data_IF_342976623699
#
_entry.id   IF_342976623699
#
_cell.length_a   1.000
_cell.length_b   1.000
_cell.length_c   1.000
_cell.angle_alpha   90.00
_cell.angle_beta   90.00
_cell.angle_gamma   90.00
#
_symmetry.space_group_name_H-M   'P 1'
#
loop_
_entity.id
_entity.type
_entity.pdbx_description
1 polymer ?
#
# COMPACT_ATOMS: atom_id res chain seq x y z
N UNK A 1 -16.99 -22.69 2.51
CA UNK A 1 -17.70 -22.40 3.11
C UNK A 1 -16.97 -20.62 3.05
N UNK A 2 -18.07 -19.93 3.10
CA UNK A 2 -17.70 -18.37 3.28
C UNK A 2 -17.47 -18.42 4.15
N UNK A 3 -15.94 -17.39 4.41
CA UNK A 3 -15.39 -17.16 5.71
C UNK A 3 -16.63 -15.65 5.67
N UNK A 4 -17.22 -15.35 7.06
CA UNK A 4 -17.90 -14.21 6.98
C UNK A 4 -16.75 -13.47 7.82
N UNK A 5 -16.29 -12.70 6.87
CA UNK A 5 -15.07 -11.65 7.62
C UNK A 5 -16.00 -10.38 8.49
N UNK A 6 -15.81 -10.37 9.73
CA UNK A 6 -15.95 -9.50 10.76
C UNK A 6 -15.69 -8.20 10.15
N UNK A 7 -16.33 -7.18 10.53
CA UNK A 7 -15.87 -5.67 9.78
C UNK A 7 -14.76 -5.98 10.43
N UNK A 8 -13.57 -4.70 9.76
CA UNK A 8 -12.39 -4.29 10.39
C UNK A 8 -12.59 -3.17 11.32
N UNK A 9 -12.06 -3.70 12.79
CA UNK A 9 -11.95 -2.85 14.13
C UNK A 9 -11.16 -1.94 13.93
N UNK A 10 -10.01 -2.26 13.25
CA UNK A 10 -8.43 -1.97 13.90
C UNK A 10 -7.71 -1.53 12.17
N UNK A 11 -7.01 -0.59 11.87
CA UNK A 11 -6.22 -0.15 10.74
C UNK A 11 -5.24 -1.61 10.34
N UNK A 12 -4.83 -2.31 11.45
CA UNK A 12 -4.43 -3.51 11.45
C UNK A 12 -5.17 -4.43 10.63
N UNK A 13 -6.73 -4.62 11.07
CA UNK A 13 -7.36 -5.41 10.17
C UNK A 13 -7.38 -5.34 8.96
N UNK A 14 -8.11 -3.62 8.66
CA UNK A 14 -7.99 -3.16 7.20
C UNK A 14 -6.75 -3.82 6.34
N UNK A 15 -5.94 -3.72 6.79
CA UNK A 15 -4.03 -3.76 6.29
C UNK A 15 -4.54 -5.67 5.77
N UNK A 16 -4.45 -6.37 6.85
CA UNK A 16 -5.00 -7.62 6.35
C UNK A 16 -5.53 -8.17 5.50
N UNK A 17 -7.41 -7.66 5.58
CA UNK A 17 -8.27 -7.54 4.83
C UNK A 17 -7.66 -7.17 3.21
N UNK A 18 -7.11 -6.22 3.51
CA UNK A 18 -6.36 -5.68 1.56
C UNK A 18 -5.66 -6.56 0.93
N UNK A 19 -4.80 -7.02 1.98
CA UNK A 19 -3.51 -8.09 1.31
C UNK A 19 -4.31 -9.45 1.13
N UNK A 20 -5.02 -9.98 2.10
CA UNK A 20 -5.90 -11.16 1.75
C UNK A 20 -6.81 -11.07 0.32
N UNK A 21 -7.47 -10.00 0.23
CA UNK A 21 -7.82 -9.46 -0.95
C UNK A 21 -7.44 -9.72 -2.13
N UNK A 22 -6.33 -9.02 -2.26
CA UNK A 22 -5.45 -9.16 -3.37
C UNK A 22 -4.75 -10.18 -3.78
N UNK A 23 -4.50 -11.27 -2.98
CA UNK A 23 -4.12 -12.53 -3.32
C UNK A 23 -5.00 -13.20 -4.23
N UNK A 24 -6.44 -12.98 -3.45
CA UNK A 24 -7.82 -13.84 -3.76
C UNK A 24 -8.42 -13.33 -5.77
N UNK A 25 -7.37 -11.99 -6.05
CA UNK A 25 -7.82 -10.82 -6.72
C UNK A 25 -9.88 -10.27 -6.06
N UNK A 26 -10.21 -10.74 -5.49
CA UNK A 26 -11.41 -9.97 -4.57
C UNK A 26 -11.07 -8.62 -4.68
N UNK A 27 -11.76 -7.80 -5.26
CA UNK A 27 -12.21 -6.65 -5.65
C UNK A 27 -13.23 -5.74 -4.75
N UNK A 28 -14.32 -6.45 -4.44
CA UNK A 28 -15.32 -6.02 -3.49
C UNK A 28 -14.91 -6.11 -2.25
N UNK A 29 -14.01 -6.63 -1.80
CA UNK A 29 -13.35 -6.99 -0.96
C UNK A 29 -11.96 -6.03 -0.14
N UNK A 30 -11.31 -5.65 -1.44
CA UNK A 30 -10.36 -4.37 -1.19
C UNK A 30 -11.27 -3.35 -0.99
N UNK A 31 -12.74 -2.86 -2.26
CA UNK A 31 -13.50 -1.60 -2.05
C UNK A 31 -14.29 -1.71 -0.61
N UNK A 32 -14.27 -2.83 0.13
CA UNK A 32 -15.14 -3.01 1.39
C UNK A 32 -14.20 -2.42 2.46
N UNK A 33 -12.57 -3.22 2.44
CA UNK A 33 -11.93 -2.28 3.56
C UNK A 33 -11.43 -1.08 3.43
N UNK A 34 -11.33 -0.55 2.34
CA UNK A 34 -11.29 1.27 1.62
C UNK A 34 -12.11 1.88 2.53
N UNK A 35 -13.47 1.62 2.37
CA UNK A 35 -14.55 1.89 3.03
C UNK A 35 -14.40 1.30 4.26
N UNK A 36 -14.01 0.58 4.67
CA UNK A 36 -14.16 0.65 6.24
C UNK A 36 -14.55 1.90 7.47
N UNK A 37 -15.22 1.75 8.42
CA UNK A 37 -15.91 2.51 9.09
C UNK A 37 -14.45 3.19 10.51
N UNK A 38 -13.11 2.50 9.87
CA UNK A 38 -12.15 3.15 10.82
C UNK A 38 -11.13 3.60 9.98
N UNK A 39 -11.27 3.53 8.85
CA UNK A 39 -10.85 4.37 7.84
C UNK A 39 -11.94 6.08 7.98
N UNK A 40 -12.75 5.90 7.22
CA UNK A 40 -13.94 6.96 7.29
C UNK A 40 -14.09 7.95 8.42
N UNK A 41 -13.33 7.11 9.57
CA UNK A 41 -13.42 7.96 11.25
C UNK A 41 -12.19 8.78 11.42
N UNK A 42 -11.13 8.11 10.71
CA UNK A 42 -9.83 9.36 10.74
C UNK A 42 -10.16 9.91 9.86
N UNK A 43 -10.58 9.82 8.42
CA UNK A 43 -10.59 11.14 7.85
C UNK A 43 -11.58 12.16 8.21
N UNK A 44 -12.53 11.53 8.92
CA UNK A 44 -13.62 12.61 9.18
C UNK A 44 -12.47 13.54 10.75
N UNK A 45 -11.78 13.14 11.09
CA UNK A 45 -10.81 13.99 12.40
C UNK A 45 -9.99 14.72 11.12
N UNK A 46 -9.10 14.44 10.18
CA UNK A 46 -8.53 15.20 8.96
C UNK A 46 -8.39 14.46 7.93
N UNK A 47 -8.51 15.32 7.03
CA UNK A 47 -9.05 14.32 5.52
C UNK A 47 -7.62 13.90 5.29
N UNK A 48 -7.16 12.33 4.62
CA UNK A 48 -5.64 12.17 4.67
C UNK A 48 -5.33 11.23 5.94
N UNK A 49 -5.68 11.64 7.06
CA UNK A 49 -5.31 10.70 7.83
C UNK A 49 -5.66 9.14 8.02
N UNK A 50 -6.47 8.37 7.44
CA UNK A 50 -6.54 7.41 6.98
C UNK A 50 -5.36 6.26 6.09
N UNK A 51 -5.09 7.14 4.96
CA UNK A 51 -3.80 6.80 4.31
C UNK A 51 -2.34 6.87 5.07
N UNK A 52 -2.46 7.91 5.78
CA UNK A 52 -1.40 8.15 6.51
C UNK A 52 -1.26 7.31 7.73
N UNK A 53 -2.06 6.05 8.05
CA UNK A 53 -2.51 5.17 9.14
C UNK A 53 -2.35 3.67 7.89
N UNK A 54 -2.47 4.02 7.37
CA UNK A 54 -2.53 2.90 6.13
C UNK A 54 -1.00 2.61 5.87
N UNK A 55 -0.12 3.36 5.76
CA UNK A 55 1.05 3.72 5.39
C UNK A 55 2.19 3.20 6.51
N UNK A 56 1.38 3.55 7.57
CA UNK A 56 2.35 3.29 8.84
C UNK A 56 2.16 2.06 9.16
N UNK A 57 0.97 1.39 9.03
CA UNK A 57 0.50 -0.14 9.26
C UNK A 57 1.45 -0.58 8.20
N UNK A 58 1.24 -0.83 7.17
CA UNK A 58 2.04 -1.24 5.80
C UNK A 58 3.92 -0.76 5.82
N UNK A 59 3.92 0.00 6.42
CA UNK A 59 5.99 -0.05 6.63
C UNK A 59 5.80 -0.47 7.36
N UNK A 60 5.56 -0.96 8.85
CA UNK A 60 5.51 -1.70 9.84
C UNK A 60 5.84 -2.92 9.33
N UNK A 61 4.96 -3.29 8.79
CA UNK A 61 4.52 -4.86 8.56
C UNK A 61 5.92 -4.99 7.21
N UNK A 62 6.35 -3.85 6.22
CA UNK A 62 7.31 -5.01 5.53
C UNK A 62 8.36 -4.83 6.73
N UNK A 63 9.01 -3.69 7.76
CA UNK A 63 9.86 -3.94 8.85
C UNK A 63 10.16 -5.35 9.58
N UNK A 64 8.82 -5.69 9.45
CA UNK A 64 8.87 -6.81 9.93
C UNK A 64 9.03 -8.05 9.41
N UNK A 65 8.58 -8.51 8.12
CA UNK A 65 8.57 -9.37 7.45
C UNK A 65 8.89 -9.55 5.80
N UNK A 66 9.61 -8.23 5.83
CA UNK A 66 10.48 -8.64 4.53
C UNK A 66 11.75 -9.12 4.58
N UNK A 67 12.22 -9.93 3.86
CA UNK A 67 13.10 -11.11 3.76
C UNK A 67 14.35 -10.73 4.23
N UNK A 68 15.71 -11.17 4.22
CA UNK A 68 16.83 -10.59 4.63
C UNK A 68 17.66 -9.78 3.18
N UNK A 69 17.42 -10.61 2.00
CA UNK A 69 18.00 -10.23 0.85
C UNK A 69 17.45 -9.29 -0.03
N UNK A 70 16.30 -8.59 0.17
CA UNK A 70 15.20 -7.75 0.18
C UNK A 70 15.86 -6.40 0.41
N UNK A 71 16.86 -6.51 1.53
CA UNK A 71 16.92 -5.27 2.83
C UNK A 71 18.73 -4.90 1.74
N UNK A 72 18.06 -3.51 2.35
CA UNK A 72 19.30 -2.35 2.16
C UNK A 72 20.50 -2.60 3.12
N UNK A 73 21.78 -2.22 2.63
CA UNK A 73 22.64 -2.03 3.75
C UNK A 73 22.43 -1.48 5.36
N UNK A 74 20.90 -0.89 5.73
CA UNK A 74 21.04 -0.29 7.43
C UNK A 74 19.68 -1.55 7.74
N UNK A 75 19.21 -2.57 6.27
CA UNK A 75 18.13 -3.66 7.06
C UNK A 75 16.84 -2.49 6.76
N UNK A 76 16.74 -1.94 5.73
CA UNK A 76 15.26 -1.03 5.50
C UNK A 76 15.42 -1.99 4.61
N UNK A 77 13.81 -2.08 3.56
CA UNK A 77 13.58 -2.74 2.18
C UNK A 77 13.29 -1.78 1.47
N UNK A 78 14.18 -2.34 0.67
CA UNK A 78 14.63 -1.99 -0.87
C UNK A 78 13.15 -1.51 -1.92
N UNK A 79 12.56 -0.70 -1.68
CA UNK A 79 11.03 -0.45 -2.40
C UNK A 79 11.15 -0.45 -3.95
N UNK A 80 12.30 0.05 -4.19
CA UNK A 80 12.30 0.20 -5.65
C UNK A 80 12.57 -1.44 -6.65
N UNK A 81 13.32 -2.65 -5.96
CA UNK A 81 13.22 -3.90 -6.11
C UNK A 81 11.61 -4.53 -5.45
N UNK A 82 11.20 -4.27 -4.77
CA UNK A 82 10.06 -4.84 -4.57
C UNK A 82 9.06 -4.18 -5.06
N UNK A 83 8.64 -3.06 -5.61
CA UNK A 83 7.47 -2.82 -6.33
C UNK A 83 8.02 -3.35 -7.72
N UNK A 84 9.35 -3.25 -8.43
CA UNK A 84 9.52 -3.43 -9.93
C UNK A 84 9.06 -4.76 -10.34
N UNK A 85 8.85 -5.76 -9.17
CA UNK A 85 8.80 -6.84 -9.19
C UNK A 85 7.21 -7.39 -9.08
N UNK A 86 6.86 -6.67 -8.03
CA UNK A 86 5.18 -6.54 -8.39
C UNK A 86 4.78 -6.04 -9.39
N UNK A 87 5.32 -4.99 -9.88
CA UNK A 87 4.50 -4.69 -11.07
C UNK A 87 4.26 -5.14 -12.46
N UNK A 88 4.85 -5.87 -12.70
CA UNK A 88 5.07 -6.71 -13.76
C UNK A 88 4.05 -8.23 -14.18
N UNK A 89 4.09 -8.42 -12.55
CA UNK A 89 2.43 -9.47 -12.48
C UNK A 89 1.47 -8.52 -12.04
N UNK A 90 1.34 -7.79 -11.59
CA UNK A 90 -0.16 -6.81 -11.19
C UNK A 90 -0.45 -6.34 -12.69
N UNK A 91 0.27 -5.57 -13.46
CA UNK A 91 -0.30 -5.18 -14.62
C UNK A 91 -0.63 -6.05 -15.39
N UNK A 92 -0.42 -7.33 -15.93
CA UNK A 92 -1.79 -8.43 -16.35
C UNK A 92 -2.52 -8.39 -15.43
N UNK A 93 -2.83 -8.63 -14.55
CA UNK A 93 -3.64 -9.27 -13.00
C UNK A 93 -4.56 -7.76 -13.80
N UNK A 94 -4.26 -6.74 -13.55
CA UNK A 94 -5.54 -5.36 -13.36
C UNK A 94 -5.95 -5.18 -14.73
N UNK A 95 -4.91 -5.77 -16.00
CA UNK A 95 -5.42 -5.58 -17.39
C UNK A 95 -6.80 -6.75 -17.49
N UNK A 96 -6.23 -8.07 -16.86
CA UNK A 96 -7.37 -8.97 -16.88
C UNK A 96 -8.78 -8.41 -16.29
N UNK A 97 -8.72 -7.83 -14.93
CA UNK A 97 -9.27 -7.45 -13.86
C UNK A 97 -10.85 -6.40 -15.05
N UNK A 98 -9.90 -5.34 -15.35
CA UNK A 98 -10.65 -3.94 -16.07
C UNK A 98 -11.25 -4.85 -17.48
N UNK A 99 -10.99 -5.69 -18.31
CA UNK A 99 -11.63 -6.07 -18.65
C UNK A 99 -13.15 -6.77 -18.28
N UNK A 100 -12.88 -7.50 -17.11
CA UNK A 100 -14.15 -8.11 -16.74
C UNK A 100 -15.11 -7.45 -15.76
N UNK A 101 -14.84 -6.22 -15.04
CA UNK A 101 -15.48 -5.18 -15.46
C UNK A 101 -15.87 -4.47 -16.00
N UNK A 102 -15.83 -4.38 -17.27
CA UNK A 102 -16.51 -3.75 -18.26
C UNK A 102 -15.99 -1.92 -18.41
N UNK A 103 -14.84 -1.55 -17.33
CA UNK A 103 -14.52 -0.06 -17.28
C UNK A 103 -12.78 -0.65 -18.36
N UNK A 104 -13.40 0.79 -19.32
CA UNK A 104 -12.11 0.31 -20.28
C UNK A 104 -10.87 1.03 -19.69
N UNK A 105 -9.59 0.50 -18.64
CA UNK A 105 -8.80 0.99 -17.99
C UNK A 105 -7.75 0.43 -19.49
N UNK A 106 -7.68 1.46 -20.09
CA UNK A 106 -6.01 1.39 -21.13
C UNK A 106 -5.09 1.08 -20.72
N UNK A 107 -4.40 0.13 -21.64
CA UNK A 107 -3.05 -0.23 -21.40
C UNK A 107 -2.16 1.30 -20.90
N UNK A 108 -2.52 2.98 -21.42
CA UNK A 108 -2.04 3.74 -21.16
C UNK A 108 -2.42 4.21 -20.03
N UNK A 109 -3.42 4.12 -19.18
CA UNK A 109 -3.78 4.35 -17.87
C UNK A 109 -2.75 3.54 -16.92
N UNK A 110 -3.11 2.34 -17.10
CA UNK A 110 -2.20 1.45 -16.42
C UNK A 110 -0.71 1.56 -15.94
N UNK A 111 0.08 2.25 -17.21
CA UNK A 111 1.11 2.39 -17.41
C UNK A 111 1.56 3.89 -16.91
N UNK A 112 0.41 5.09 -16.80
CA UNK A 112 0.48 6.52 -16.28
C UNK A 112 0.32 6.14 -14.57
N UNK A 113 -0.21 5.08 -14.31
CA UNK A 113 -0.68 4.33 -12.73
C UNK A 113 1.02 4.22 -12.22
N UNK A 114 1.31 2.83 -13.06
CA UNK A 114 2.94 2.32 -12.74
C UNK A 114 3.97 3.70 -13.00
N UNK A 115 3.77 4.34 -13.85
CA UNK A 115 4.85 5.86 -13.78
C UNK A 115 4.68 6.22 -12.24
N UNK A 116 3.51 6.71 -11.88
CA UNK A 116 3.12 7.47 -10.56
C UNK A 116 3.56 6.25 -9.62
N UNK A 117 3.40 5.21 -9.50
CA UNK A 117 3.98 4.44 -8.30
C UNK A 117 5.29 4.10 -8.11
N UNK A 118 6.48 4.26 -9.48
CA UNK A 118 7.29 4.31 -9.15
C UNK A 118 7.94 5.92 -9.45
N UNK A 119 7.28 6.62 -9.11
CA UNK A 119 7.61 7.94 -8.81
C UNK A 119 7.26 8.51 -7.36
N UNK A 120 6.74 7.29 -6.95
CA UNK A 120 6.48 7.38 -5.21
C UNK A 120 7.00 6.66 -4.61
N UNK A 121 8.18 6.07 -5.74
CA UNK A 121 8.84 5.06 -4.94
C UNK A 121 9.83 5.79 -3.42
N UNK A 122 10.63 6.69 -4.06
CA UNK A 122 11.25 7.68 -3.11
C UNK A 122 10.85 8.18 -1.84
N UNK A 123 9.75 8.31 -1.51
CA UNK A 123 9.21 9.07 -0.60
C UNK A 123 8.77 8.13 0.31
N UNK A 124 8.15 6.77 -0.57
CA UNK A 124 7.85 5.26 0.48
C UNK A 124 8.87 5.21 1.07
N UNK A 125 10.19 4.99 0.57
CA UNK A 125 11.47 4.41 0.78
C UNK A 125 12.26 5.63 2.23
N UNK A 126 11.54 6.65 1.98
CA UNK A 126 12.21 7.73 2.79
C UNK A 126 11.25 7.56 3.84
N UNK A 127 9.96 7.54 3.94
CA UNK A 127 9.70 6.87 4.96
C UNK A 127 8.85 5.84 5.64
N UNK A 128 9.58 4.59 5.30
CA UNK A 128 10.11 3.69 5.97
C UNK A 128 11.52 3.26 6.30
N UNK A 129 12.19 4.32 5.59
CA UNK A 129 13.80 4.47 6.41
C UNK A 129 13.74 4.97 7.73
N UNK A 130 12.63 6.72 7.67
CA UNK A 130 12.45 7.25 8.81
C UNK A 130 11.67 6.45 10.32
N UNK A 131 10.56 5.75 9.83
CA UNK A 131 9.79 4.67 10.83
C UNK A 131 10.76 3.63 11.39
N UNK A 132 11.95 3.40 10.25
CA UNK A 132 13.12 2.74 11.20
C UNK A 132 14.15 3.26 11.92
N UNK A 133 14.66 4.04 11.43
CA UNK A 133 16.04 4.72 12.14
C UNK A 133 16.03 5.84 12.86
N UNK A 134 14.93 6.50 12.57
CA UNK A 134 14.36 7.93 13.42
C UNK A 134 13.28 7.84 13.70
N UNK A 135 12.60 6.81 14.68
CA UNK A 135 10.57 7.04 14.63
C UNK A 135 10.08 8.36 15.36
N UNK A 136 11.36 8.99 16.31
CA UNK A 136 10.63 10.19 16.63
C UNK A 136 10.60 11.63 15.74
N UNK A 137 10.91 11.14 14.53
CA UNK A 137 10.77 12.48 13.46
C UNK A 137 9.63 11.77 12.71
N UNK A 138 9.02 10.78 12.03
CA UNK A 138 8.10 10.00 11.42
C UNK A 138 6.81 10.90 11.46
N UNK A 139 6.79 11.24 12.67
CA UNK A 139 5.29 12.39 12.76
C UNK A 139 5.47 13.81 12.06
N UNK A 140 6.74 14.56 12.30
CA UNK A 140 6.82 15.91 11.80
C UNK A 140 6.72 15.48 10.30
N UNK A 141 7.82 14.50 9.72
CA UNK A 141 7.27 14.22 8.50
C UNK A 141 6.20 14.03 7.57
N UNK A 142 5.34 13.24 8.64
CA UNK A 142 3.65 13.01 8.12
C UNK A 142 3.21 14.30 8.18
N UNK A 143 3.46 15.48 8.84
CA UNK A 143 2.76 16.58 8.75
C UNK A 143 3.45 17.65 7.73
N UNK A 144 4.62 18.00 7.40
CA UNK A 144 5.43 18.34 6.25
C UNK A 144 4.67 17.36 4.92
N UNK A 145 4.55 17.11 4.91
CA UNK A 145 4.06 16.32 3.76
C UNK A 145 2.63 16.12 3.35
N UNK A 146 1.86 16.28 4.20
CA UNK A 146 0.19 16.22 4.50
C UNK A 146 0.37 17.98 3.84
N UNK A 147 1.06 18.84 4.25
CA UNK A 147 0.77 20.38 4.01
C UNK A 147 1.35 20.36 2.85
N UNK A 148 2.33 19.58 2.13
CA UNK A 148 2.57 19.67 0.38
C UNK A 148 2.08 19.23 -0.48
N UNK A 149 1.05 18.10 -0.13
CA UNK A 149 0.21 17.43 -1.13
C UNK A 149 -0.47 16.31 -0.70
N UNK A 150 -1.76 16.69 -0.62
CA UNK A 150 -2.43 15.23 -0.11
C UNK A 150 -2.72 14.28 -1.43
N UNK A 151 -2.52 14.51 -2.46
CA UNK A 151 -2.20 13.31 -3.27
C UNK A 151 -1.18 12.51 -3.26
N UNK A 152 -0.54 12.74 -2.27
CA UNK A 152 0.93 12.08 -2.03
C UNK A 152 0.87 11.18 -0.76
N UNK A 153 0.05 11.56 -0.05
CA UNK A 153 0.06 10.26 0.79
C UNK A 153 -0.57 9.11 0.13
N UNK A 154 -1.66 9.14 -0.96
CA UNK A 154 -2.55 8.03 -1.62
C UNK A 154 -1.10 7.34 -2.34
N UNK A 155 -0.55 7.87 -2.84
CA UNK A 155 0.54 7.38 -3.46
C UNK A 155 1.60 6.45 -2.87
N UNK A 156 2.26 7.26 -1.97
CA UNK A 156 2.79 6.31 -0.66
C UNK A 156 2.36 5.06 -0.25
N UNK A 157 0.99 5.28 -0.09
CA UNK A 157 0.69 4.33 0.56
C UNK A 157 0.37 2.88 -0.23
N UNK A 158 0.37 3.42 -1.20
CA UNK A 158 -0.40 2.64 -3.01
C UNK A 158 1.40 1.49 -2.75
N UNK A 159 2.26 1.84 -3.25
CA UNK A 159 3.51 1.91 -3.25
C UNK A 159 4.18 0.68 -1.99
N UNK A 160 3.82 1.24 -0.81
CA UNK A 160 3.75 0.05 0.48
C UNK A 160 3.18 -0.70 0.70
N UNK A 161 2.06 -0.60 0.34
CA UNK A 161 0.90 -1.73 -0.38
C UNK A 161 1.25 -2.86 -1.43
N UNK A 162 1.91 -2.26 -2.38
CA UNK A 162 2.29 -3.11 -3.78
C UNK A 162 3.72 -3.99 -3.18
N UNK A 163 4.64 -3.14 -2.25
CA UNK A 163 5.71 -4.16 -1.98
C UNK A 163 5.31 -5.22 -0.57
N UNK A 164 4.27 -4.63 0.19
CA UNK A 164 3.46 -6.23 1.15
C UNK A 164 3.33 -7.22 0.18
N UNK A 165 2.78 -7.13 -0.77
CA UNK A 165 2.09 -7.98 -1.94
C UNK A 165 2.58 -8.67 -2.17
N UNK A 166 4.18 -7.70 -3.04
CA UNK A 166 5.34 -9.01 -3.86
C UNK A 166 5.98 -9.80 -2.44
N UNK A 167 6.09 -9.19 -1.22
CA UNK A 167 6.70 -10.04 -0.06
C UNK A 167 6.16 -11.10 0.58
N UNK A 168 4.54 -11.01 0.22
CA UNK A 168 4.04 -12.10 1.05
C UNK A 168 3.40 -13.00 -0.41
N UNK A 169 2.87 -12.46 -1.29
CA UNK A 169 3.00 -13.19 -2.99
C UNK A 169 4.11 -14.08 -2.99
N UNK A 170 5.39 -13.70 -3.37
CA UNK A 170 6.26 -14.61 -3.10
C UNK A 170 6.51 -15.74 -1.98
N UNK A 171 5.68 -16.05 -1.10
CA UNK A 171 5.55 -16.81 -0.23
C UNK A 171 4.46 -18.03 -0.26
N UNK A 172 4.16 -17.81 -1.64
CA UNK A 172 3.00 -18.67 -2.23
C UNK A 172 3.44 -20.08 -3.01
#
# INVERSE_FOLDING_TARGET
MPTSFSAPQTVNDVVEMLLAAQTTGDLKSVAAALQSQVLRELDRQQKGLGNIHLAYAFAALLLRECPPHDRDRHGVPDLRRLVREGTDETLHARLEIAEEVGTPFGVADAKAEDARLLAAVPLAQEFVRLCRLQPAATAEFVRQEARRCAAMTDEMWAVLYEACSAVRGCRG
#
